data_IF_635023218449
#
_entry.id   IF_635023218449
#
_cell.length_a   1.000
_cell.length_b   1.000
_cell.length_c   1.000
_cell.angle_alpha   90.00
_cell.angle_beta   90.00
_cell.angle_gamma   90.00
#
_symmetry.space_group_name_H-M   'P 1'
#
loop_
_entity.id
_entity.type
_entity.pdbx_description
1 polymer ?
#
# COMPACT_ATOMS: atom_id res chain seq x y z
N UNK A 1 11.04 -25.89 30.61
CA UNK A 1 10.99 -24.76 29.61
C UNK A 1 12.70 -24.66 29.80
N UNK A 2 13.11 -24.78 28.57
CA UNK A 2 14.56 -24.67 27.35
C UNK A 2 14.45 -23.15 27.33
N UNK A 3 15.69 -22.58 27.76
CA UNK A 3 16.45 -21.16 27.75
C UNK A 3 16.98 -21.20 26.34
N UNK A 4 16.40 -20.10 25.76
CA UNK A 4 16.63 -19.85 24.37
C UNK A 4 18.33 -19.16 24.14
N UNK A 5 19.47 -19.58 23.88
CA UNK A 5 20.51 -19.37 23.88
C UNK A 5 20.89 -18.33 22.53
N UNK A 6 20.91 -16.69 23.16
CA UNK A 6 20.90 -15.90 21.69
C UNK A 6 22.67 -16.11 21.48
N UNK A 7 22.32 -17.21 20.12
CA UNK A 7 24.08 -17.11 19.11
C UNK A 7 24.97 -16.25 18.55
N UNK A 8 24.26 -15.18 18.73
CA UNK A 8 24.70 -14.03 18.18
C UNK A 8 24.15 -12.34 18.61
N UNK A 9 24.99 -11.78 18.75
CA UNK A 9 24.79 -10.48 19.19
C UNK A 9 24.02 -9.56 18.46
N UNK A 10 24.94 -9.59 17.31
CA UNK A 10 24.45 -9.01 15.70
C UNK A 10 23.71 -9.97 15.14
N UNK A 11 22.46 -9.39 14.58
CA UNK A 11 21.58 -10.09 14.39
C UNK A 11 21.84 -11.03 12.58
N UNK A 12 21.04 -12.20 12.35
CA UNK A 12 21.62 -12.70 11.11
C UNK A 12 21.82 -12.15 9.86
N UNK A 13 22.40 -11.43 10.03
CA UNK A 13 22.25 -10.86 8.39
C UNK A 13 23.77 -10.20 8.57
N UNK A 14 24.97 -10.57 7.95
CA UNK A 14 26.34 -9.81 7.48
C UNK A 14 26.20 -8.61 6.83
N UNK A 15 26.50 -7.23 6.97
CA UNK A 15 26.44 -6.03 6.19
C UNK A 15 26.10 -6.51 4.61
N UNK A 16 25.49 -6.37 4.18
CA UNK A 16 25.64 -6.59 2.62
C UNK A 16 26.74 -5.38 1.60
N UNK A 17 27.06 -6.39 1.39
CA UNK A 17 28.08 -5.56 0.57
C UNK A 17 27.92 -4.93 -0.25
N UNK A 18 27.37 -3.43 -0.42
CA UNK A 18 26.82 -2.77 -1.28
C UNK A 18 27.30 -2.12 -2.43
N UNK A 19 27.27 -2.68 -3.82
CA UNK A 19 28.40 -2.34 -4.84
C UNK A 19 27.49 -0.64 -5.46
N UNK A 20 28.04 -0.02 -5.79
CA UNK A 20 27.72 1.71 -5.82
C UNK A 20 27.04 1.51 -7.13
N UNK A 21 25.87 2.04 -7.48
CA UNK A 21 25.28 2.24 -8.41
C UNK A 21 25.95 3.17 -9.46
N UNK A 22 25.14 2.79 -10.64
CA UNK A 22 26.33 3.07 -11.94
C UNK A 22 25.13 3.62 -12.85
N UNK A 23 24.98 4.68 -13.13
CA UNK A 23 24.05 5.71 -14.06
C UNK A 23 24.79 6.10 -15.02
N UNK A 24 24.65 5.81 -16.27
CA UNK A 24 25.37 6.40 -17.85
C UNK A 24 26.47 6.32 -17.53
N UNK A 25 27.66 5.02 -17.07
CA UNK A 25 28.46 4.73 -16.80
C UNK A 25 29.36 5.73 -15.55
N UNK A 26 28.93 6.38 -14.62
CA UNK A 26 29.13 7.35 -14.11
C UNK A 26 28.74 6.54 -12.20
N UNK A 27 29.60 6.19 -11.42
CA UNK A 27 29.18 5.80 -10.01
C UNK A 27 28.69 6.96 -9.49
N UNK A 28 27.54 6.86 -8.58
CA UNK A 28 26.88 7.52 -8.32
C UNK A 28 27.45 8.08 -6.83
N UNK A 29 27.47 9.44 -6.80
CA UNK A 29 28.85 10.10 -5.47
C UNK A 29 27.82 10.23 -3.85
N UNK A 30 26.40 9.50 -4.12
CA UNK A 30 25.66 9.91 -2.53
C UNK A 30 24.65 9.16 -2.87
N UNK A 31 23.97 8.64 -1.24
CA UNK A 31 22.60 7.60 -1.51
C UNK A 31 21.46 9.02 -1.53
N UNK A 32 21.53 10.16 -1.80
CA UNK A 32 20.73 11.62 -2.18
C UNK A 32 20.76 11.05 -3.80
N UNK A 33 21.85 11.22 -4.35
CA UNK A 33 22.05 11.10 -6.15
C UNK A 33 21.42 9.71 -6.35
N UNK A 34 21.53 8.51 -5.31
CA UNK A 34 20.79 7.73 -5.78
C UNK A 34 19.50 7.44 -5.93
N UNK A 35 18.96 7.81 -4.32
CA UNK A 35 17.53 8.00 -4.35
C UNK A 35 16.84 9.31 -5.32
N UNK A 36 17.22 9.95 -5.59
CA UNK A 36 17.21 10.62 -7.07
C UNK A 36 17.21 9.88 -8.74
N UNK A 37 17.98 8.89 -8.59
CA UNK A 37 18.34 7.98 -9.82
C UNK A 37 17.10 7.16 -9.99
N UNK A 38 16.45 6.67 -8.20
CA UNK A 38 15.58 5.28 -8.59
C UNK A 38 14.62 6.55 -8.84
N UNK A 39 13.91 7.68 -8.09
CA UNK A 39 12.74 8.02 -8.47
C UNK A 39 12.46 8.27 -9.87
N UNK A 40 13.80 9.17 -9.95
CA UNK A 40 13.63 9.45 -12.11
C UNK A 40 13.31 8.32 -12.81
N UNK A 41 14.05 6.87 -12.69
CA UNK A 41 13.58 5.59 -13.48
C UNK A 41 12.75 4.80 -12.88
N UNK A 42 12.36 4.85 -11.41
CA UNK A 42 10.29 4.71 -11.56
C UNK A 42 9.58 5.41 -12.14
N UNK A 43 9.50 6.33 -11.89
CA UNK A 43 8.67 7.82 -12.73
C UNK A 43 8.58 7.40 -13.98
N UNK A 44 9.75 6.65 -14.73
CA UNK A 44 9.98 6.64 -15.93
C UNK A 44 8.89 5.20 -16.50
N UNK A 45 9.51 4.47 -15.61
CA UNK A 45 8.76 3.23 -16.16
C UNK A 45 7.55 3.20 -15.41
N UNK A 46 6.63 3.90 -14.90
CA UNK A 46 5.58 4.55 -14.42
C UNK A 46 5.01 5.05 -15.62
N UNK A 47 4.74 4.56 -16.89
CA UNK A 47 3.93 5.16 -17.85
C UNK A 47 2.16 5.49 -17.77
N UNK A 48 2.48 5.66 -16.44
CA UNK A 48 1.12 6.50 -16.37
C UNK A 48 1.47 7.90 -16.86
N UNK A 49 0.96 8.25 -18.04
CA UNK A 49 0.78 10.09 -18.32
C UNK A 49 -0.34 10.09 -17.60
N UNK A 50 0.00 10.66 -16.66
CA UNK A 50 -1.17 11.68 -15.99
C UNK A 50 -1.22 13.02 -16.87
N UNK A 51 -1.80 12.68 -18.20
CA UNK A 51 -1.91 13.19 -19.06
C UNK A 51 -3.66 13.93 -19.02
N UNK A 52 -4.27 13.36 -18.01
CA UNK A 52 -5.39 13.85 -17.62
C UNK A 52 -5.64 15.53 -17.05
N UNK A 53 -5.98 16.31 -17.66
CA UNK A 53 -5.81 17.64 -16.91
C UNK A 53 -7.02 17.71 -16.08
N UNK A 54 -7.02 18.08 -14.79
CA UNK A 54 -7.53 18.42 -13.52
C UNK A 54 -9.27 18.30 -14.14
N UNK A 55 -9.33 19.06 -15.36
CA UNK A 55 -10.51 19.49 -15.93
C UNK A 55 -11.21 17.97 -16.55
N UNK A 56 -9.90 17.01 -17.11
CA UNK A 56 -10.69 15.65 -17.49
C UNK A 56 -10.82 15.02 -16.25
N UNK A 57 -10.08 14.75 -15.85
CA UNK A 57 -10.69 13.63 -13.96
C UNK A 57 -12.38 14.79 -13.51
N UNK A 58 -12.14 16.08 -13.30
CA UNK A 58 -13.47 16.71 -12.76
C UNK A 58 -14.63 16.28 -14.08
N UNK A 59 -14.44 16.19 -15.01
CA UNK A 59 -15.19 15.74 -16.08
C UNK A 59 -16.06 14.22 -16.00
N UNK A 60 -15.02 13.63 -15.93
CA UNK A 60 -15.85 12.21 -15.83
C UNK A 60 -15.93 11.76 -14.62
N UNK A 61 -15.62 12.43 -13.34
CA UNK A 61 -16.42 12.34 -12.04
C UNK A 61 -17.87 12.36 -12.08
N UNK A 62 -18.10 13.76 -13.01
CA UNK A 62 -19.42 14.45 -12.83
C UNK A 62 -20.26 13.25 -13.94
N UNK A 63 -19.44 12.66 -15.03
CA UNK A 63 -20.21 11.71 -15.63
C UNK A 63 -20.09 10.15 -14.87
N UNK A 64 -19.64 9.91 -14.46
CA UNK A 64 -19.55 9.10 -13.36
C UNK A 64 -21.15 9.02 -12.03
N UNK A 65 -20.75 10.04 -11.45
CA UNK A 65 -22.11 10.73 -10.82
C UNK A 65 -23.53 11.09 -11.18
N UNK A 66 -23.41 10.93 -13.08
CA UNK A 66 -24.51 10.71 -13.87
C UNK A 66 -25.15 9.41 -13.93
N UNK A 67 -24.38 8.12 -13.30
CA UNK A 67 -25.02 6.90 -13.87
C UNK A 67 -25.88 6.48 -13.18
N UNK A 68 -26.86 5.68 -13.49
CA UNK A 68 -28.06 5.18 -12.89
C UNK A 68 -27.16 3.99 -11.66
N UNK A 69 -27.29 4.55 -10.27
CA UNK A 69 -26.84 3.75 -9.17
C UNK A 69 -27.55 2.73 -8.71
N UNK A 70 -27.45 1.67 -10.56
CA UNK A 70 -27.80 0.09 -9.85
C UNK A 70 -26.72 -0.40 -8.21
N UNK A 71 -27.31 -0.84 -7.65
CA UNK A 71 -26.66 -1.20 -6.47
C UNK A 71 -25.73 -0.25 -5.75
N UNK A 72 -26.35 0.84 -5.18
CA UNK A 72 -26.51 1.66 -4.17
C UNK A 72 -25.87 1.57 -2.91
N UNK A 73 -26.24 0.49 -2.47
CA UNK A 73 -26.37 -0.45 -1.52
C UNK A 73 -25.10 -0.58 -0.82
N UNK A 74 -23.83 -0.52 -1.83
CA UNK A 74 -22.43 -1.73 -1.64
C UNK A 74 -21.77 -0.17 -1.11
N UNK A 75 -22.04 1.45 -1.66
CA UNK A 75 -21.57 2.54 -1.89
C UNK A 75 -22.13 3.31 -0.40
N UNK A 76 -23.31 2.84 -0.32
CA UNK A 76 -23.46 3.93 0.84
C UNK A 76 -23.77 2.73 2.29
N UNK A 77 -23.30 1.80 2.38
CA UNK A 77 -22.81 1.15 3.70
C UNK A 77 -21.82 1.33 4.29
N UNK A 78 -22.17 1.56 5.83
CA UNK A 78 -20.72 2.40 6.36
C UNK A 78 -20.44 0.84 7.08
N UNK A 79 -19.23 0.80 7.46
CA UNK A 79 -18.31 -0.01 7.53
C UNK A 79 -18.92 -0.95 9.24
N UNK A 80 -18.52 -1.53 9.55
CA UNK A 80 -19.29 -2.50 10.85
C UNK A 80 -18.10 -2.94 11.69
N UNK A 81 -18.14 -2.68 12.86
CA UNK A 81 -17.01 -2.86 14.26
C UNK A 81 -16.49 -4.41 13.82
N UNK A 82 -17.42 -5.63 13.75
CA UNK A 82 -16.58 -6.73 13.07
C UNK A 82 -16.03 -6.65 12.31
N UNK A 83 -16.31 -5.96 11.17
CA UNK A 83 -15.23 -6.01 9.70
C UNK A 83 -14.43 -5.25 10.19
N UNK A 84 -13.93 -4.89 10.69
CA UNK A 84 -12.89 -3.85 11.17
C UNK A 84 -12.15 -4.88 12.02
N UNK A 85 -12.79 -5.51 12.92
CA UNK A 85 -12.18 -6.68 13.82
C UNK A 85 -11.24 -7.67 13.08
N UNK A 86 -12.15 -8.09 12.09
CA UNK A 86 -11.31 -9.27 11.28
C UNK A 86 -10.40 -8.29 10.31
N UNK A 87 -10.43 -7.40 9.80
CA UNK A 87 -8.82 -6.79 9.16
C UNK A 87 -7.94 -6.31 10.01
N UNK A 88 -7.98 -6.13 11.49
CA UNK A 88 -7.24 -6.05 12.52
C UNK A 88 -6.34 -7.14 12.43
N UNK A 89 -7.32 -8.49 12.58
CA UNK A 89 -6.55 -9.61 13.15
C UNK A 89 -6.27 -10.69 11.65
N UNK A 90 -6.27 -10.05 10.66
CA UNK A 90 -6.05 -10.63 8.96
C UNK A 90 -4.39 -10.16 8.97
N UNK A 91 -4.64 -8.55 9.53
CA UNK A 91 -2.92 -7.71 9.35
C UNK A 91 -2.15 -8.43 9.58
N UNK A 92 -0.68 -8.82 8.91
CA UNK A 92 0.67 -9.55 9.42
C UNK A 92 0.96 -8.42 10.45
N UNK A 93 1.62 -8.76 11.63
CA UNK A 93 2.55 -8.47 12.25
C UNK A 93 4.24 -8.75 11.70
N UNK A 94 5.24 -7.82 12.22
CA UNK A 94 6.50 -7.88 11.93
C UNK A 94 7.13 -7.15 10.50
N UNK A 95 6.06 -6.41 9.91
CA UNK A 95 6.26 -5.80 8.89
C UNK A 95 6.57 -4.13 8.97
N UNK A 96 7.20 -3.39 8.13
CA UNK A 96 8.06 -2.53 8.27
C UNK A 96 6.75 -1.16 7.93
N UNK A 97 6.17 -0.38 8.93
CA UNK A 97 5.57 0.44 8.93
C UNK A 97 5.90 1.61 7.58
N UNK A 98 4.33 2.24 7.67
CA UNK A 98 4.56 3.65 6.34
C UNK A 98 5.19 4.53 7.28
N UNK A 99 5.30 5.80 6.79
CA UNK A 99 6.00 7.28 7.57
C UNK A 99 5.17 7.57 8.44
N UNK A 100 4.27 7.16 8.17
CA UNK A 100 3.25 7.57 9.33
C UNK A 100 3.63 6.07 11.03
N UNK A 101 4.68 5.68 11.02
CA UNK A 101 5.93 4.58 11.91
C UNK A 101 4.36 3.92 12.91
N UNK A 102 3.44 3.74 12.54
CA UNK A 102 2.33 3.00 12.76
C UNK A 102 2.46 1.71 12.28
N UNK A 103 2.65 0.66 13.83
CA UNK A 103 2.84 -0.78 13.17
C UNK A 103 1.57 -1.07 12.98
N UNK A 104 1.60 -2.88 12.70
CA UNK A 104 0.20 -3.60 12.97
C UNK A 104 0.10 -3.93 14.63
N UNK A 105 1.12 -4.49 15.17
CA UNK A 105 1.26 -4.44 16.55
C UNK A 105 0.47 -3.52 17.26
N UNK A 106 0.24 -2.47 16.47
CA UNK A 106 0.02 -1.02 17.72
C UNK A 106 -1.28 -0.74 17.46
N UNK A 107 -1.80 -1.72 16.27
CA UNK A 107 -3.23 -1.39 16.01
C UNK A 107 -4.16 -2.42 16.67
N UNK A 108 -3.81 -3.74 16.20
CA UNK A 108 -3.89 -4.96 17.19
C UNK A 108 -4.55 -4.73 18.97
N UNK A 109 -3.23 -4.10 19.44
CA UNK A 109 -3.24 -3.71 21.02
C UNK A 109 -3.65 -2.72 21.71
N UNK A 110 -5.08 -1.61 20.39
CA UNK A 110 -5.77 -0.89 20.13
C UNK A 110 -6.85 -1.22 21.90
N UNK A 111 -7.68 -0.13 22.26
CA UNK A 111 -8.30 -0.10 23.32
C UNK A 111 -9.62 -0.15 22.84
N UNK A 112 -10.96 -1.00 22.96
CA UNK A 112 -12.13 -0.71 22.27
C UNK A 112 -12.58 0.67 21.94
N UNK A 113 -12.33 1.68 22.85
CA UNK A 113 -12.63 3.12 22.80
C UNK A 113 -11.72 3.47 21.28
N UNK A 114 -10.18 3.34 20.90
CA UNK A 114 -10.04 3.66 20.06
C UNK A 114 -10.31 3.03 18.80
N UNK A 115 -10.41 1.85 19.13
CA UNK A 115 -11.14 0.82 17.77
C UNK A 115 -12.41 1.68 16.84
N UNK A 116 -13.14 2.03 18.37
CA UNK A 116 -14.23 2.88 18.38
C UNK A 116 -14.09 4.11 17.41
N UNK A 117 -12.99 4.57 17.54
CA UNK A 117 -12.70 6.11 16.92
C UNK A 117 -12.04 5.52 15.33
N UNK A 118 -11.37 4.69 15.14
CA UNK A 118 -10.84 4.26 14.21
C UNK A 118 -11.96 3.86 13.13
N UNK A 119 -13.08 2.97 13.22
CA UNK A 119 -14.14 2.85 12.57
C UNK A 119 -14.65 4.18 11.84
N UNK A 120 -15.01 5.51 13.29
CA UNK A 120 -15.78 6.40 13.12
C UNK A 120 -14.66 7.09 11.52
N UNK A 121 -13.32 6.77 11.45
CA UNK A 121 -12.77 7.82 10.62
C UNK A 121 -12.82 6.56 9.59
N UNK A 122 -12.98 5.77 9.23
CA UNK A 122 -12.92 4.99 8.16
C UNK A 122 -14.14 5.02 7.55
N UNK A 123 -15.54 5.29 8.44
CA UNK A 123 -16.86 5.54 7.89
C UNK A 123 -16.86 6.82 7.07
N UNK A 124 -16.40 7.65 7.98
CA UNK A 124 -15.89 9.49 7.47
C UNK A 124 -15.38 9.21 5.90
N UNK A 125 -14.60 8.83 6.01
CA UNK A 125 -13.50 8.55 4.89
C UNK A 125 -14.19 7.83 3.53
N UNK A 126 -14.95 7.35 3.95
CA UNK A 126 -15.76 6.09 2.64
C UNK A 126 -17.10 7.20 2.29
N UNK A 127 -17.84 7.48 3.08
CA UNK A 127 -18.66 8.21 2.86
C UNK A 127 -18.27 9.84 2.60
N UNK A 128 -17.22 10.22 2.63
CA UNK A 128 -17.17 12.01 1.99
C UNK A 128 -16.01 11.39 0.95
N UNK A 129 -15.67 10.28 0.62
CA UNK A 129 -15.34 9.90 -0.69
C UNK A 129 -13.70 10.78 -0.72
N UNK A 130 -12.90 10.97 0.51
CA UNK A 130 -11.92 11.75 0.85
C UNK A 130 -10.73 10.91 1.91
N UNK A 131 -9.75 10.72 1.58
CA UNK A 131 -8.59 9.84 2.37
C UNK A 131 -7.56 11.06 2.77
N UNK A 132 -7.49 10.62 4.34
CA UNK A 132 -5.59 11.56 4.44
C UNK A 132 -4.98 11.49 3.64
N UNK A 133 -4.03 12.94 3.83
CA UNK A 133 -2.70 13.09 2.48
C UNK A 133 -1.73 11.39 2.80
N UNK A 134 -1.75 12.01 4.35
CA UNK A 134 -1.01 10.70 4.91
C UNK A 134 -0.90 9.09 4.29
N UNK A 135 -2.53 8.43 4.15
CA UNK A 135 -2.53 7.48 2.84
C UNK A 135 -2.48 7.44 2.32
N UNK A 136 -2.37 8.69 1.08
CA UNK A 136 -2.18 8.44 0.03
C UNK A 136 0.06 8.80 -0.44
N UNK A 137 0.40 8.92 0.56
CA UNK A 137 1.94 9.09 0.67
C UNK A 137 2.71 7.95 0.95
N UNK A 138 3.67 7.08 -0.03
CA UNK A 138 4.62 5.97 0.57
C UNK A 138 5.77 6.54 0.37
N UNK A 139 6.60 5.53 1.14
CA UNK A 139 8.32 5.36 1.22
C UNK A 139 8.35 4.62 0.11
N UNK A 140 9.15 4.75 -1.01
CA UNK A 140 9.71 3.68 -1.97
C UNK A 140 11.03 3.23 -1.43
N UNK A 141 11.06 1.61 -1.48
CA UNK A 141 12.25 0.99 -0.50
C UNK A 141 12.91 0.37 -2.17
N UNK A 142 13.97 0.40 -2.68
CA UNK A 142 13.76 -0.14 -3.68
C UNK A 142 14.92 -2.06 -3.24
N UNK A 143 14.37 -2.88 -4.08
CA UNK A 143 14.91 -4.02 -3.43
C UNK A 143 15.10 -5.01 -4.48
N UNK A 144 16.87 -5.72 -3.74
CA UNK A 144 17.51 -6.18 -5.01
C UNK A 144 16.59 -7.34 -5.88
N UNK A 145 16.94 -7.24 -6.87
CA UNK A 145 16.46 -8.75 -7.50
C UNK A 145 17.58 -9.82 -6.98
N UNK A 146 17.34 -11.11 -6.77
CA UNK A 146 18.50 -11.62 -6.11
C UNK A 146 18.88 -12.32 -7.02
N UNK A 147 18.94 -12.34 -8.60
CA UNK A 147 19.80 -12.98 -9.70
C UNK A 147 20.65 -11.44 -10.08
N UNK A 148 20.38 -10.50 -9.74
CA UNK A 148 21.03 -9.47 -10.51
C UNK A 148 21.78 -8.50 -10.12
N UNK A 149 22.72 -7.33 -11.14
CA UNK A 149 23.80 -6.99 -11.00
C UNK A 149 22.69 -5.66 -9.84
N UNK A 150 24.06 -5.05 -8.66
CA UNK A 150 24.03 -3.83 -7.70
C UNK A 150 23.79 -3.14 -8.47
N UNK A 151 24.77 -2.79 -9.64
CA UNK A 151 25.18 -1.56 -9.74
C UNK A 151 23.69 -1.23 -11.07
N UNK A 152 23.21 -1.52 -11.39
CA UNK A 152 21.79 -1.32 -12.13
C UNK A 152 20.72 -1.19 -11.69
N UNK A 153 20.51 -0.04 -11.78
CA UNK A 153 19.39 0.52 -11.51
C UNK A 153 18.16 -0.31 -11.76
N UNK A 154 17.44 -1.30 -13.02
CA UNK A 154 16.52 -2.01 -13.17
C UNK A 154 16.60 -3.42 -12.75
N UNK A 155 17.40 -3.07 -11.67
CA UNK A 155 17.64 -4.35 -11.07
C UNK A 155 16.94 -4.80 -9.79
N UNK A 156 16.50 -3.65 -9.06
CA UNK A 156 15.91 -3.29 -8.02
C UNK A 156 13.99 -2.97 -8.25
N UNK A 157 13.27 -3.76 -6.94
CA UNK A 157 11.49 -3.50 -7.36
C UNK A 157 11.64 -2.12 -6.30
N UNK A 158 10.51 -1.46 -6.48
CA UNK A 158 10.24 -0.34 -5.66
C UNK A 158 9.12 -0.82 -4.77
N UNK A 159 9.55 -1.36 -3.64
CA UNK A 159 8.12 -1.45 -2.33
C UNK A 159 7.54 -0.51 -2.13
N UNK A 160 6.47 -0.14 -1.87
CA UNK A 160 5.73 0.93 -0.96
C UNK A 160 5.58 1.03 0.00
N UNK A 161 6.24 1.03 1.10
CA UNK A 161 5.95 1.17 2.29
C UNK A 161 4.38 3.00 2.63
N UNK A 162 3.34 2.04 2.31
CA UNK A 162 1.89 2.73 2.83
C UNK A 162 1.74 2.58 3.98
N UNK A 163 1.26 3.46 4.82
CA UNK A 163 0.24 3.87 5.98
C UNK A 163 -0.06 2.00 6.64
N UNK A 164 0.23 1.66 7.87
CA UNK A 164 -0.41 0.66 8.11
C UNK A 164 -2.21 0.90 8.32
N UNK A 165 -2.27 1.89 8.82
CA UNK A 165 -3.60 2.38 9.27
C UNK A 165 -5.21 2.04 7.99
N UNK A 166 -4.34 2.91 6.56
CA UNK A 166 -4.42 2.75 5.07
C UNK A 166 -5.05 1.43 5.15
N UNK A 167 -3.58 0.47 5.37
CA UNK A 167 -4.04 -1.24 4.94
C UNK A 167 -4.37 -1.76 6.03
N UNK A 168 -5.18 -0.92 6.95
CA UNK A 168 -6.16 -2.04 7.58
C UNK A 168 -7.42 -1.45 7.03
N UNK A 169 -7.67 -0.85 6.26
CA UNK A 169 -9.12 -0.31 5.39
C UNK A 169 -9.27 -1.11 4.16
N UNK A 170 -8.18 -1.26 3.77
CA UNK A 170 -8.04 -1.91 2.60
C UNK A 170 -8.74 -3.20 1.97
N UNK A 171 -8.71 -4.19 3.30
CA UNK A 171 -9.57 -5.86 2.96
C UNK A 171 -11.06 -5.40 3.22
N UNK A 172 -11.47 -4.58 4.03
CA UNK A 172 -12.99 -4.34 4.06
C UNK A 172 -12.93 -3.59 2.71
N UNK A 173 -12.79 -2.68 2.04
CA UNK A 173 -12.76 -1.91 0.83
C UNK A 173 -13.22 -3.37 -0.49
N UNK A 174 -12.01 -4.44 -0.09
CA UNK A 174 -11.88 -5.52 -0.81
C UNK A 174 -13.11 -6.23 -1.18
N UNK A 175 -13.32 -6.37 0.53
CA UNK A 175 -14.54 -7.71 0.61
C UNK A 175 -15.76 -6.95 -0.44
N UNK A 176 -16.38 -5.40 -0.18
CA UNK A 176 -16.95 -4.93 -0.57
C UNK A 176 -17.07 -4.80 -2.08
N UNK A 177 -15.79 -4.45 -2.60
CA UNK A 177 -15.89 -4.40 -4.30
C UNK A 177 -15.99 -5.73 -4.54
N UNK A 178 -14.89 -6.85 -4.23
CA UNK A 178 -14.85 -8.35 -4.20
C UNK A 178 -16.50 -8.78 -4.44
N UNK A 179 -17.86 -8.76 -3.51
CA UNK A 179 -19.04 -9.14 -3.30
C UNK A 179 -19.72 -8.30 -4.75
N UNK A 180 -19.50 -7.03 -4.88
CA UNK A 180 -20.06 -6.30 -5.95
C UNK A 180 -19.64 -6.92 -7.32
N UNK A 181 -19.07 -7.30 -7.43
CA UNK A 181 -17.95 -7.66 -9.12
C UNK A 181 -18.63 -9.03 -9.23
N UNK A 182 -19.01 -9.87 -7.84
CA UNK A 182 -19.14 -11.42 -8.34
C UNK A 182 -21.00 -11.03 -8.63
N UNK A 183 -21.34 -10.55 -7.61
CA UNK A 183 -22.85 -10.23 -7.88
C UNK A 183 -23.57 -9.80 -9.09
N UNK A 184 -22.56 -9.16 -9.63
CA UNK A 184 -22.70 -7.83 -10.87
C UNK A 184 -22.23 -9.09 -12.19
N UNK A 185 -21.95 -10.22 -12.24
CA UNK A 185 -20.85 -10.77 -13.08
C UNK A 185 -19.97 -10.13 -13.85
N UNK A 186 -18.93 -8.82 -13.02
CA UNK A 186 -18.56 -8.56 -14.05
C UNK A 186 -16.88 -9.01 -14.24
N UNK A 187 -16.71 -9.85 -13.03
CA UNK A 187 -15.39 -10.78 -13.30
C UNK A 187 -15.48 -11.81 -14.41
N UNK A 188 -14.64 -11.66 -15.41
CA UNK A 188 -14.42 -12.87 -16.49
C UNK A 188 -14.47 -14.38 -15.75
N UNK A 189 -14.91 -15.38 -16.31
CA UNK A 189 -14.71 -16.59 -15.74
C UNK A 189 -12.98 -16.98 -15.74
N UNK A 190 -12.23 -16.54 -16.91
CA UNK A 190 -11.17 -17.04 -17.24
C UNK A 190 -9.99 -15.82 -16.15
N UNK A 191 -10.40 -15.13 -15.72
CA UNK A 191 -9.67 -14.16 -14.41
C UNK A 191 -9.21 -15.13 -13.51
N UNK A 192 -8.18 -16.00 -13.61
CA UNK A 192 -7.13 -16.75 -12.19
C UNK A 192 -6.65 -15.79 -11.45
N UNK A 193 -6.12 -14.66 -11.92
CA UNK A 193 -4.67 -14.12 -10.58
C UNK A 193 -5.60 -13.14 -9.91
N UNK A 194 -4.99 -13.29 -8.45
CA UNK A 194 -6.20 -12.37 -7.37
C UNK A 194 -7.81 -12.15 -7.55
N UNK A 195 -8.05 -13.49 -7.67
CA UNK A 195 -9.32 -13.87 -7.65
C UNK A 195 -9.66 -14.62 -5.95
#
# INVERSE_FOLDING_TARGET
MVPKVIKRIEGKRAPTRVEPLVVDGHVLPSWRAEAEAFNKFYASIGNCKDTQSEKDMKRERRELQKRPTANQRYWTTEFTMAELELAIRKGKTGKAPGRDSVTQEMIQNMSPSAKLKLLALYNRTWTEGSVPVAWRTATIVPILKGWKSQKEISSYRPISLTSTVSKTMEPMVNALLYHYLEESKELDESQAGFR
#
